data_IF_070601709341
#
_entry.id   IF_070601709341
#
_cell.length_a   1.000
_cell.length_b   1.000
_cell.length_c   1.000
_cell.angle_alpha   90.00
_cell.angle_beta   90.00
_cell.angle_gamma   90.00
#
_symmetry.space_group_name_H-M   'P 1'
#
loop_
_entity.id
_entity.type
_entity.pdbx_description
1 polymer ?
#
# COMPACT_ATOMS: atom_id res chain seq x y z
N UNK A 1 -1.04 18.22 -7.24
CA UNK A 1 -0.20 17.31 -7.01
C UNK A 1 -0.82 16.29 -6.41
N UNK A 2 -0.54 15.07 -6.99
CA UNK A 2 -1.20 13.84 -5.95
C UNK A 2 -0.01 13.64 -5.37
N UNK A 3 -0.13 13.38 -4.22
CA UNK A 3 1.10 12.99 -3.30
C UNK A 3 1.33 11.59 -3.65
N UNK A 4 2.38 11.11 -4.31
CA UNK A 4 2.84 9.86 -4.64
C UNK A 4 2.80 8.85 -3.30
N UNK A 5 2.12 8.03 -3.27
CA UNK A 5 2.28 7.15 -1.97
C UNK A 5 3.56 6.25 -1.96
N UNK A 6 3.59 6.02 -0.55
CA UNK A 6 4.79 5.66 -0.55
C UNK A 6 4.47 4.04 -0.34
N UNK A 7 5.43 3.21 -0.78
CA UNK A 7 4.93 1.72 -0.10
C UNK A 7 5.55 1.11 0.69
N UNK A 8 5.10 0.77 1.45
CA UNK A 8 5.71 0.27 2.90
C UNK A 8 5.40 -1.52 3.26
N UNK A 9 6.75 -1.83 3.87
CA UNK A 9 6.70 -3.55 3.84
C UNK A 9 5.97 -3.70 5.53
N UNK A 10 5.18 -4.33 6.19
CA UNK A 10 4.61 -4.12 7.41
C UNK A 10 4.21 -5.74 7.37
N UNK A 11 4.45 -5.74 8.83
CA UNK A 11 4.00 -7.59 9.56
C UNK A 11 2.09 -7.08 9.94
N UNK A 12 1.14 -8.03 9.25
CA UNK A 12 0.13 -8.11 9.51
C UNK A 12 -0.01 -9.24 9.91
N UNK A 13 -0.82 -9.51 11.33
CA UNK A 13 -0.63 -10.99 11.86
C UNK A 13 0.30 -12.00 11.71
N UNK A 14 0.83 -12.34 10.74
CA UNK A 14 1.38 -13.54 10.41
C UNK A 14 2.32 -13.61 8.95
N UNK A 15 1.69 -12.03 8.33
CA UNK A 15 2.48 -12.27 6.74
C UNK A 15 2.74 -10.84 6.60
N UNK A 16 4.01 -10.54 5.84
CA UNK A 16 4.11 -9.29 5.67
C UNK A 16 3.85 -8.95 4.24
N UNK A 17 3.59 -8.02 4.39
CA UNK A 17 2.33 -7.31 3.74
C UNK A 17 3.14 -5.88 3.24
N UNK A 18 2.61 -5.48 1.51
CA UNK A 18 3.39 -4.43 0.70
C UNK A 18 2.02 -3.94 1.43
N UNK A 19 2.10 -2.66 1.86
CA UNK A 19 1.14 -1.52 1.92
C UNK A 19 1.32 0.02 0.98
N UNK A 20 0.38 0.39 0.81
CA UNK A 20 0.19 1.51 0.42
C UNK A 20 -0.79 2.62 1.28
N UNK A 21 0.07 3.14 2.51
CA UNK A 21 -0.87 3.73 3.69
C UNK A 21 -1.89 2.55 4.23
N UNK A 22 -3.09 2.68 4.41
CA UNK A 22 -3.86 1.95 4.83
C UNK A 22 -4.33 0.89 4.01
N UNK A 23 -4.10 0.82 2.86
CA UNK A 23 -4.32 -0.44 1.56
C UNK A 23 -3.47 -1.40 1.85
N UNK A 24 -3.69 -2.94 1.45
CA UNK A 24 -2.93 -3.99 1.62
C UNK A 24 -2.81 -4.26 -0.11
N UNK A 25 -1.47 -4.25 -0.65
CA UNK A 25 -1.32 -4.26 -2.11
C UNK A 25 -0.93 -5.99 -2.28
N UNK A 26 -0.38 -6.79 -1.60
CA UNK A 26 0.35 -8.11 -1.46
C UNK A 26 0.61 -8.64 -0.23
N UNK A 27 0.45 -9.94 -0.36
CA UNK A 27 1.13 -10.79 1.22
C UNK A 27 2.15 -11.48 0.86
N UNK A 28 3.06 -11.71 1.65
CA UNK A 28 4.09 -12.68 1.77
C UNK A 28 4.78 -13.33 2.98
N UNK A 29 5.16 -14.25 2.84
CA UNK A 29 5.63 -15.29 3.95
C UNK A 29 6.60 -14.69 4.69
N UNK A 30 7.67 -13.99 4.27
CA UNK A 30 8.55 -13.89 4.27
C UNK A 30 9.02 -12.18 4.33
N UNK A 31 10.35 -11.39 5.29
CA UNK A 31 10.25 -9.86 4.98
C UNK A 31 11.25 -9.72 3.69
N UNK A 32 11.69 -11.08 3.61
CA UNK A 32 12.79 -10.66 2.16
C UNK A 32 11.91 -10.96 0.79
N UNK A 33 11.17 -12.11 0.68
CA UNK A 33 10.23 -12.42 -0.39
C UNK A 33 9.52 -10.79 -0.91
N UNK A 34 8.85 -10.46 0.14
CA UNK A 34 7.90 -8.86 -0.05
C UNK A 34 9.32 -7.94 -0.41
N UNK A 35 10.11 -7.70 -0.37
CA UNK A 35 11.37 -7.10 -0.18
C UNK A 35 11.66 -7.13 -2.20
N UNK A 36 12.29 -8.88 -2.62
CA UNK A 36 12.38 -9.03 -3.55
C UNK A 36 11.63 -8.52 -4.74
N UNK A 37 10.16 -9.07 -4.42
CA UNK A 37 9.09 -8.59 -5.37
C UNK A 37 8.64 -6.92 -5.17
N UNK A 38 9.29 -6.62 -4.08
CA UNK A 38 8.88 -4.77 -4.34
C UNK A 38 10.04 -4.36 -5.32
N UNK A 39 10.86 -4.61 -5.27
CA UNK A 39 12.30 -4.43 -6.41
C UNK A 39 12.29 -5.32 -7.65
N UNK A 40 11.78 -6.05 -8.16
CA UNK A 40 10.95 -6.95 -9.49
C UNK A 40 10.05 -5.99 -9.52
N UNK A 41 8.95 -5.65 -9.48
CA UNK A 41 7.96 -4.99 -9.55
C UNK A 41 7.51 -3.94 -9.25
N UNK A 42 8.40 -3.28 -8.98
CA UNK A 42 8.29 -1.60 -8.04
C UNK A 42 6.88 -0.62 -9.16
N UNK A 43 7.51 -1.02 -10.64
CA UNK A 43 6.22 -0.02 -11.12
C UNK A 43 4.82 -0.60 -11.21
N UNK A 44 4.98 -1.95 -10.74
CA UNK A 44 4.02 -2.65 -10.52
C UNK A 44 2.73 -2.05 -9.82
N UNK A 45 3.30 -2.42 -8.32
CA UNK A 45 2.68 -1.85 -7.14
C UNK A 45 2.66 -0.35 -7.16
N UNK A 46 3.78 0.28 -7.57
CA UNK A 46 3.41 2.00 -7.24
C UNK A 46 2.38 2.44 -8.53
N UNK A 47 2.13 1.98 -9.49
CA UNK A 47 0.85 1.81 -10.56
C UNK A 47 -0.39 1.45 -9.48
N UNK A 48 -0.36 0.62 -8.51
CA UNK A 48 -1.64 0.54 -8.04
C UNK A 48 -1.42 1.39 -6.57
N UNK A 49 -0.27 1.49 -5.95
CA UNK A 49 -0.71 2.51 -4.98
C UNK A 49 -0.82 3.90 -5.12
N UNK A 50 -0.95 4.37 -6.73
CA UNK A 50 -1.41 5.27 -7.23
C UNK A 50 -2.63 5.35 -7.66
N UNK A 51 -3.37 4.50 -7.10
CA UNK A 51 -4.75 4.07 -7.94
C UNK A 51 -5.71 4.66 -7.23
N UNK A 52 -6.52 5.16 -8.04
CA UNK A 52 -8.38 6.63 -7.03
C UNK A 52 -8.89 5.26 -5.91
N UNK A 53 -8.82 4.19 -6.15
CA UNK A 53 -9.35 3.38 -4.74
C UNK A 53 -8.31 3.61 -3.71
N UNK A 54 -6.85 3.39 -4.06
CA UNK A 54 -6.10 3.60 -3.11
C UNK A 54 -5.99 5.06 -2.32
N UNK A 55 -6.33 6.29 -3.14
CA UNK A 55 -6.47 7.39 -2.86
C UNK A 55 -8.18 7.71 -2.15
N UNK A 56 -9.50 7.22 -2.08
CA UNK A 56 -10.11 7.16 -1.47
C UNK A 56 -10.05 6.46 -0.33
N UNK A 57 -9.60 5.23 -0.30
CA UNK A 57 -9.56 4.34 1.24
C UNK A 57 -8.24 5.14 2.05
N UNK A 58 -7.85 5.75 1.59
CA UNK A 58 -6.40 6.38 2.43
C UNK A 58 -6.65 8.07 2.80
N UNK A 59 -8.03 8.32 1.97
CA UNK A 59 -8.80 9.94 2.64
C UNK A 59 -9.67 9.39 3.64
N UNK A 60 -9.74 10.17 4.92
CA UNK A 60 -10.05 10.23 6.35
C UNK A 60 -11.57 10.17 5.99
N UNK A 61 -12.64 9.90 6.68
CA UNK A 61 -13.79 10.57 6.24
C UNK A 61 -14.35 12.45 6.86
N UNK A 62 -14.74 13.11 5.66
CA UNK A 62 -15.12 14.10 6.78
C UNK A 62 -16.35 14.20 6.93
N UNK A 63 -16.08 14.30 7.84
CA UNK A 63 -17.35 14.64 9.16
C UNK A 63 -17.90 15.84 9.05
N UNK A 64 -19.22 15.83 8.51
CA UNK A 64 -19.81 16.96 8.43
C UNK A 64 -20.48 17.53 9.74
N UNK A 65 -20.40 18.64 10.29
CA UNK A 65 -21.11 18.79 11.87
C UNK A 65 -21.72 19.58 10.99
N UNK A 66 -23.30 18.73 11.15
CA UNK A 66 -24.37 19.16 11.47
C UNK A 66 -25.05 20.08 12.23
#
# INVERSE_FOLDING_TARGET
>A
MYKKTEITIELHRIKHCLKAGAVVLDKFSTREEAENALEKKRSFYQFWADSATVSVLNTKPKIKKI
#
